data_IF_342211062697
#
_entry.id   IF_342211062697
#
_cell.length_a   1.000
_cell.length_b   1.000
_cell.length_c   1.000
_cell.angle_alpha   90.00
_cell.angle_beta   90.00
_cell.angle_gamma   90.00
#
_symmetry.space_group_name_H-M   'P 1'
#
loop_
_entity.id
_entity.type
_entity.pdbx_description
1 polymer ?
#
# COMPACT_ATOMS: atom_id res chain seq x y z
N UNK A 1 -18.90 -18.03 11.71
CA UNK A 1 -17.43 -17.53 11.44
C UNK A 1 -16.94 -18.05 9.88
N UNK A 2 -15.88 -17.74 8.79
CA UNK A 2 -15.62 -18.55 7.79
C UNK A 2 -14.97 -19.28 8.22
N UNK A 3 -14.96 -21.11 7.70
CA UNK A 3 -14.04 -22.18 7.71
C UNK A 3 -12.34 -21.56 7.87
N UNK A 4 -11.88 -22.27 7.99
CA UNK A 4 -9.90 -22.09 8.32
C UNK A 4 -9.76 -22.17 6.57
N UNK A 5 -10.14 -23.37 5.66
CA UNK A 5 -9.94 -22.86 4.15
C UNK A 5 -10.47 -21.77 3.50
N UNK A 6 -11.44 -21.63 4.04
CA UNK A 6 -11.93 -19.96 3.54
C UNK A 6 -11.19 -19.11 3.89
N UNK A 7 -10.46 -18.65 4.69
CA UNK A 7 -10.25 -17.39 5.26
C UNK A 7 -8.60 -18.23 4.87
N UNK A 8 -7.72 -18.89 4.61
CA UNK A 8 -6.87 -19.35 3.80
C UNK A 8 -6.87 -19.41 2.49
N UNK A 9 -7.91 -18.85 1.45
CA UNK A 9 -8.27 -18.45 0.42
C UNK A 9 -8.46 -16.90 0.39
N UNK A 10 -9.02 -16.21 1.28
CA UNK A 10 -8.82 -14.88 1.37
C UNK A 10 -7.67 -14.18 1.33
N UNK A 11 -6.93 -14.64 2.23
CA UNK A 11 -5.73 -14.84 2.25
C UNK A 11 -4.53 -14.34 1.74
N UNK A 12 -3.90 -15.53 0.88
CA UNK A 12 -3.58 -15.55 -0.38
C UNK A 12 -4.22 -14.63 -1.54
N UNK A 13 -5.38 -14.64 -1.67
CA UNK A 13 -6.10 -14.03 -2.16
C UNK A 13 -5.80 -11.89 -2.95
N UNK A 14 -5.68 -11.94 -1.19
CA UNK A 14 -5.11 -10.60 -1.06
C UNK A 14 -3.69 -10.27 -1.07
N UNK A 15 -3.03 -11.11 -0.43
CA UNK A 15 -1.67 -11.20 -0.88
C UNK A 15 -1.14 -10.86 -1.86
N UNK A 16 -1.88 -11.95 -3.24
CA UNK A 16 -0.95 -11.93 -4.48
C UNK A 16 -2.17 -10.91 -4.94
N UNK A 17 -3.17 -9.90 -4.87
CA UNK A 17 -3.03 -8.80 -5.53
C UNK A 17 -2.25 -7.68 -5.07
N UNK A 18 -1.54 -7.60 -3.30
CA UNK A 18 -0.37 -6.59 -3.34
C UNK A 18 0.36 -6.73 -4.22
N UNK A 19 0.75 -8.00 -4.40
CA UNK A 19 2.20 -8.94 -5.21
C UNK A 19 2.48 -8.50 -6.50
N UNK A 20 1.01 -8.69 -7.22
CA UNK A 20 0.65 -7.90 -8.24
C UNK A 20 1.01 -6.46 -8.61
N UNK A 21 0.75 -5.68 -7.70
CA UNK A 21 0.56 -3.91 -7.74
C UNK A 21 1.94 -4.19 -8.06
N UNK A 22 3.05 -4.53 -6.94
CA UNK A 22 4.17 -4.81 -7.38
C UNK A 22 5.39 -4.80 -7.87
N UNK A 23 4.72 -5.84 -8.93
CA UNK A 23 5.25 -6.66 -10.00
C UNK A 23 5.18 -5.50 -11.38
N UNK A 24 3.54 -5.27 -11.36
CA UNK A 24 3.33 -4.16 -12.31
C UNK A 24 3.90 -2.76 -12.26
N UNK A 25 4.21 -1.89 -10.89
CA UNK A 25 4.79 -0.87 -10.69
C UNK A 25 6.20 -1.15 -10.62
N UNK A 26 6.96 -2.00 -10.45
CA UNK A 26 8.45 -2.58 -10.86
C UNK A 26 8.56 -2.52 -12.77
N UNK A 27 7.91 -3.18 -13.56
CA UNK A 27 8.12 -2.91 -14.49
C UNK A 27 7.22 -1.79 -14.92
N UNK A 28 7.21 -1.20 -14.56
CA UNK A 28 6.92 0.40 -15.48
C UNK A 28 7.56 1.10 -14.75
N UNK A 29 8.78 1.15 -14.38
CA UNK A 29 9.37 2.08 -13.37
C UNK A 29 10.17 2.25 -14.47
N UNK A 30 10.85 3.46 -14.41
CA UNK A 30 12.06 3.87 -15.02
C UNK A 30 13.33 3.97 -14.19
N UNK A 31 13.21 4.12 -13.17
CA UNK A 31 14.30 5.04 -12.03
C UNK A 31 14.92 3.62 -11.12
N UNK A 32 16.23 3.15 -11.65
CA UNK A 32 17.00 2.19 -11.19
C UNK A 32 16.26 2.11 -9.41
N UNK A 33 16.00 2.92 -8.59
CA UNK A 33 16.21 2.81 -7.72
C UNK A 33 14.38 2.06 -7.20
N UNK A 34 14.11 1.65 -8.06
CA UNK A 34 12.45 1.24 -7.96
C UNK A 34 12.37 -0.42 -8.76
N UNK A 35 13.64 0.05 -10.42
CA UNK A 35 13.50 -1.13 -10.95
C UNK A 35 14.75 -1.75 -10.49
N UNK A 36 15.62 -1.53 -9.61
CA UNK A 36 16.64 -2.71 -9.53
C UNK A 36 16.86 -2.73 -7.76
N UNK A 37 16.21 -1.62 -7.10
CA UNK A 37 16.50 -1.74 -5.95
C UNK A 37 15.24 -2.01 -5.45
N UNK A 38 14.17 -1.83 -5.77
CA UNK A 38 13.02 -2.97 -5.45
C UNK A 38 12.77 -1.20 -3.92
N UNK A 39 12.80 -0.78 -4.28
CA UNK A 39 12.63 0.86 -2.95
C UNK A 39 11.27 1.34 -3.35
N UNK A 40 10.46 0.42 -2.84
CA UNK A 40 8.72 0.91 -2.64
C UNK A 40 8.15 -0.93 -2.11
N UNK A 41 6.75 -0.42 -1.49
CA UNK A 41 5.93 -1.07 -1.59
C UNK A 41 4.75 -0.35 -1.98
N UNK A 42 3.75 -1.75 -1.80
CA UNK A 42 2.58 -2.13 -2.03
C UNK A 42 1.92 -2.44 -1.15
N UNK A 43 0.13 -1.90 -0.75
CA UNK A 43 -0.32 -2.59 0.24
C UNK A 43 -2.19 -1.92 -0.34
N UNK A 44 -2.96 -3.02 0.01
CA UNK A 44 -4.65 -2.81 0.97
C UNK A 44 -4.61 -2.26 1.63
N UNK A 45 -5.77 -1.36 1.71
CA UNK A 45 -6.23 -0.45 2.61
C UNK A 45 -8.27 -1.30 2.88
N UNK A 46 -8.55 -1.31 4.12
CA UNK A 46 -10.01 -1.48 4.16
C UNK A 46 -10.33 0.31 4.08
N UNK A 47 -11.38 0.39 4.04
CA UNK A 47 -12.10 1.94 3.63
C UNK A 47 -12.16 2.71 5.00
N UNK A 48 -11.71 2.29 6.03
CA UNK A 48 -11.55 2.80 7.41
C UNK A 48 -9.96 2.75 7.20
N UNK A 49 -9.09 2.56 6.54
CA UNK A 49 -7.91 2.79 6.66
C UNK A 49 -7.12 1.74 7.31
N UNK A 50 -7.66 0.48 7.62
CA UNK A 50 -6.98 -0.18 7.95
C UNK A 50 -6.11 -1.33 7.06
N UNK A 51 -4.67 -1.72 7.35
CA UNK A 51 -4.12 -2.16 6.43
C UNK A 51 -4.90 -3.98 6.31
N UNK A 52 -5.11 -3.90 5.39
CA UNK A 52 -5.74 -5.40 4.99
C UNK A 52 -4.49 -6.85 4.36
N UNK A 53 -3.54 -6.69 3.38
CA UNK A 53 -2.78 -6.75 2.94
C UNK A 53 -1.76 -6.06 1.94
N UNK A 54 0.18 -6.43 2.12
CA UNK A 54 1.00 -6.27 1.96
C UNK A 54 1.74 -6.65 0.91
N UNK A 55 2.23 -6.23 -0.16
CA UNK A 55 3.64 -6.95 -0.63
C UNK A 55 4.85 -6.43 0.39
N UNK A 56 5.57 -6.72 1.14
CA UNK A 56 6.68 -6.51 2.34
C UNK A 56 7.67 -6.33 1.88
N UNK A 57 8.08 -5.21 1.35
CA UNK A 57 9.51 -5.49 0.12
C UNK A 57 10.49 -4.48 1.60
N UNK A 58 9.93 -3.46 2.22
CA UNK A 58 10.71 -2.44 2.96
C UNK A 58 9.65 -2.34 3.95
N UNK A 59 10.49 -2.77 5.67
CA UNK A 59 10.19 -2.74 7.00
C UNK A 59 9.45 -0.76 7.39
N UNK A 60 10.55 0.11 6.69
CA UNK A 60 10.04 1.55 7.23
C UNK A 60 8.51 2.02 6.41
N UNK A 61 8.43 0.97 5.64
CA UNK A 61 7.13 1.43 4.97
C UNK A 61 6.18 1.07 5.95
N UNK A 62 6.26 -0.26 6.31
CA UNK A 62 5.27 -0.94 6.92
C UNK A 62 4.97 -0.17 8.06
N UNK A 63 5.66 0.67 8.51
CA UNK A 63 5.46 2.02 9.86
C UNK A 63 4.52 2.94 9.10
N UNK A 64 5.38 3.48 8.14
CA UNK A 64 4.71 4.79 7.80
C UNK A 64 3.23 4.79 6.88
N UNK A 65 2.90 4.14 5.89
CA UNK A 65 1.54 3.69 4.75
C UNK A 65 0.82 3.69 5.80
N UNK A 66 0.49 3.29 6.68
CA UNK A 66 -0.94 3.32 7.54
C UNK A 66 -0.99 4.81 8.12
N UNK A 67 0.23 5.59 8.54
CA UNK A 67 -0.22 7.06 8.77
C UNK A 67 -0.55 7.81 7.78
N UNK A 68 -0.14 7.27 6.64
CA UNK A 68 -0.60 8.27 5.35
C UNK A 68 -1.67 8.28 4.54
N UNK A 69 -2.30 7.13 4.40
CA UNK A 69 -3.34 6.59 4.44
C UNK A 69 -4.60 7.30 5.65
N UNK A 70 -4.29 7.50 6.59
CA UNK A 70 -5.04 7.82 7.83
C UNK A 70 -5.35 9.22 7.31
N UNK A 71 -4.07 9.80 7.06
CA UNK A 71 -4.06 11.79 6.81
C UNK A 71 -5.20 11.77 5.44
N UNK A 72 -4.58 11.36 4.49
CA UNK A 72 -5.16 11.28 3.31
C UNK A 72 -7.04 11.02 3.65
N UNK A 73 -7.25 10.26 4.27
CA UNK A 73 -8.97 9.53 4.98
C UNK A 73 -9.24 10.87 5.30
N UNK A 74 -8.70 11.78 6.31
CA UNK A 74 -8.93 12.49 7.10
C UNK A 74 -9.08 14.16 6.59
N UNK A 75 -7.73 13.89 5.75
CA UNK A 75 -8.17 15.58 4.81
C UNK A 75 -8.74 16.00 3.51
N UNK A 76 -9.18 14.48 2.74
CA UNK A 76 -9.23 14.09 1.52
C UNK A 76 -10.61 13.72 1.24
N UNK A 77 -11.19 12.47 2.48
CA UNK A 77 -12.79 11.87 1.86
C UNK A 77 -14.31 13.22 1.99
N UNK A 78 -15.07 12.86 1.63
CA UNK A 78 -15.53 11.52 0.82
C UNK A 78 -15.00 11.74 -0.33
N UNK A 79 -14.21 9.71 -0.58
CA UNK A 79 -13.74 9.51 -1.97
C UNK A 79 -14.65 9.22 -3.18
N UNK A 80 -14.63 9.43 -4.56
CA UNK A 80 -15.35 8.80 -5.68
C UNK A 80 -14.41 8.01 -6.17
N UNK A 81 -15.30 7.12 -7.25
CA UNK A 81 -14.62 6.30 -8.32
C UNK A 81 -13.76 7.11 -8.77
N UNK A 82 -12.31 7.42 -9.39
CA UNK A 82 -11.22 7.79 -10.53
C UNK A 82 -10.20 8.87 -9.37
N UNK A 83 -10.78 8.70 -7.68
CA UNK A 83 -9.84 10.10 -6.98
C UNK A 83 -8.80 9.28 -6.91
N UNK A 84 -7.48 10.05 -6.93
CA UNK A 84 -5.91 9.69 -6.40
C UNK A 84 -5.82 10.81 -5.74
N UNK A 85 -5.00 10.10 -4.40
CA UNK A 85 -4.43 10.80 -3.18
C UNK A 85 -2.96 10.97 -3.65
N UNK A 86 -1.88 11.81 -3.01
CA UNK A 86 -0.58 11.99 -2.99
C UNK A 86 0.19 12.47 -2.06
N UNK A 87 0.42 11.54 -1.20
CA UNK A 87 0.87 12.49 -0.02
C UNK A 87 2.66 12.52 -0.40
N UNK A 88 3.22 13.14 -0.08
CA UNK A 88 4.81 13.15 0.54
C UNK A 88 5.17 13.78 1.68
N UNK A 89 4.22 14.58 2.77
CA UNK A 89 4.30 15.48 3.97
C UNK A 89 5.31 14.32 5.04
N UNK A 90 6.68 14.72 5.43
CA UNK A 90 7.05 13.63 6.20
C UNK A 90 6.37 12.95 7.79
N UNK A 91 5.77 14.48 8.25
CA UNK A 91 5.07 14.25 9.14
C UNK A 91 3.73 13.78 9.24
N UNK A 92 3.12 13.45 7.86
CA UNK A 92 1.92 12.73 8.25
C UNK A 92 1.90 11.76 6.89
N UNK A 93 3.02 10.55 7.88
CA UNK A 93 3.01 9.08 6.96
C UNK A 93 4.22 9.15 5.91
N UNK A 94 5.05 10.36 5.34
CA UNK A 94 6.00 10.02 4.37
C UNK A 94 7.65 9.72 5.96
N UNK A 95 8.81 9.24 5.13
CA UNK A 95 9.53 8.81 6.12
C UNK A 95 10.64 10.00 6.02
N UNK A 96 10.80 10.67 4.79
CA UNK A 96 11.60 11.48 4.67
C UNK A 96 11.25 12.64 3.12
N UNK A 97 11.36 13.76 2.60
CA UNK A 97 11.02 14.25 1.61
C UNK A 97 12.27 13.86 0.24
N UNK A 98 11.78 13.42 -0.73
CA UNK A 98 12.81 12.52 -1.79
C UNK A 98 13.80 13.07 -2.22
#
# INVERSE_FOLDING_TARGET
MPSAATLSIFRHLFASVAEEMGVTLERAAYSPNIKERLDFSCALFLGDGRLLAQAAHIPVHLGAMPASVQAAIARCAPFTTGDVVIVNDPYQGGNHLP
#
